data_IF_294994020880
#
_entry.id   IF_294994020880
#
_cell.length_a   1.000
_cell.length_b   1.000
_cell.length_c   1.000
_cell.angle_alpha   90.00
_cell.angle_beta   90.00
_cell.angle_gamma   90.00
#
_symmetry.space_group_name_H-M   'P 1'
#
loop_
_entity.id
_entity.type
_entity.pdbx_description
1 polymer ?
#
# COMPACT_ATOMS: atom_id res chain seq x y z
N UNK A 1 -6.66 25.04 -9.92
CA UNK A 1 -6.70 26.37 -10.70
C UNK A 1 -7.68 26.84 -11.42
N UNK A 2 -8.25 26.23 -12.75
CA UNK A 2 -8.95 26.00 -13.71
C UNK A 2 -10.22 26.49 -13.39
N UNK A 3 -10.74 25.80 -12.12
CA UNK A 3 -11.81 26.10 -11.34
C UNK A 3 -11.47 27.73 -10.48
N UNK A 4 -10.50 27.62 -10.17
CA UNK A 4 -10.56 29.52 -9.83
C UNK A 4 -11.00 30.43 -10.88
N UNK A 5 -9.96 30.30 -12.03
CA UNK A 5 -10.00 30.65 -13.16
C UNK A 5 -11.55 31.05 -13.82
N UNK A 6 -12.43 30.05 -13.31
CA UNK A 6 -13.62 30.36 -14.62
C UNK A 6 -14.81 31.14 -12.61
N UNK A 7 -14.84 31.11 -11.90
CA UNK A 7 -15.17 31.58 -10.75
C UNK A 7 -14.85 32.95 -10.60
N UNK A 8 -13.10 33.41 -11.54
CA UNK A 8 -13.06 34.82 -11.44
C UNK A 8 -13.34 35.40 -12.83
N UNK A 9 -13.92 34.77 -13.23
CA UNK A 9 -13.90 34.57 -15.21
C UNK A 9 -14.20 36.67 -15.75
N UNK A 10 -15.07 36.99 -15.11
CA UNK A 10 -15.39 38.44 -15.49
C UNK A 10 -14.42 39.66 -15.17
N UNK A 11 -13.86 39.05 -13.89
CA UNK A 11 -12.41 40.12 -13.64
C UNK A 11 -11.24 39.52 -14.48
N UNK A 12 -11.14 38.25 -14.74
CA UNK A 12 -9.95 37.91 -15.25
C UNK A 12 -10.46 38.83 -17.37
N UNK A 13 -11.61 38.66 -17.51
CA UNK A 13 -11.89 38.93 -18.93
C UNK A 13 -11.56 40.52 -18.98
N UNK A 14 -11.93 41.36 -18.05
CA UNK A 14 -12.02 42.84 -18.19
C UNK A 14 -10.57 43.16 -18.08
N UNK A 15 -9.76 42.28 -17.32
CA UNK A 15 -8.55 42.51 -16.90
C UNK A 15 -7.49 42.90 -18.41
N UNK A 16 -7.85 41.61 -18.74
CA UNK A 16 -7.18 40.67 -20.04
C UNK A 16 -7.68 41.77 -21.16
N UNK A 17 -8.95 42.36 -21.70
CA UNK A 17 -9.65 42.89 -22.12
C UNK A 17 -8.64 44.59 -22.17
N UNK A 18 -8.23 45.07 -20.88
CA UNK A 18 -7.89 46.33 -20.78
C UNK A 18 -6.13 46.45 -20.87
N UNK A 19 -5.04 45.31 -20.47
CA UNK A 19 -3.93 45.21 -20.05
C UNK A 19 -3.38 44.34 -21.65
N UNK A 20 -3.87 43.58 -22.23
CA UNK A 20 -3.45 42.28 -23.24
C UNK A 20 -4.74 41.91 -24.56
N UNK A 21 -5.30 42.85 -24.97
CA UNK A 21 -6.36 42.31 -25.52
C UNK A 21 -6.03 40.90 -26.67
N UNK A 22 -4.53 40.75 -26.97
CA UNK A 22 -3.72 39.47 -27.63
C UNK A 22 -4.26 38.46 -26.92
N UNK A 23 -4.64 38.47 -26.10
CA UNK A 23 -4.55 36.93 -24.98
C UNK A 23 -6.34 36.95 -24.72
N UNK A 24 -7.27 37.52 -25.12
CA UNK A 24 -8.25 37.71 -24.84
C UNK A 24 -9.03 36.01 -25.41
N UNK A 25 -9.55 35.60 -24.45
CA UNK A 25 -10.04 33.99 -24.42
C UNK A 25 -11.21 34.27 -24.90
N UNK A 26 -11.79 33.33 -25.96
CA UNK A 26 -13.13 32.90 -26.72
C UNK A 26 -13.75 32.49 -25.77
N UNK A 27 -15.51 33.14 -26.49
CA UNK A 27 -16.57 31.91 -25.68
C UNK A 27 -16.24 30.61 -25.81
N UNK A 28 -15.32 29.96 -26.71
CA UNK A 28 -15.44 28.82 -27.69
C UNK A 28 -14.01 28.17 -26.36
N UNK A 29 -13.09 28.79 -25.74
CA UNK A 29 -12.54 28.68 -25.17
C UNK A 29 -12.76 28.36 -23.76
N UNK A 30 -13.48 29.13 -23.34
CA UNK A 30 -14.40 28.99 -21.69
C UNK A 30 -14.91 27.85 -21.40
N UNK A 31 -16.13 27.04 -23.13
CA UNK A 31 -16.94 26.49 -22.82
C UNK A 31 -15.63 24.88 -22.74
N UNK A 32 -14.65 24.85 -23.63
CA UNK A 32 -13.56 23.79 -23.56
C UNK A 32 -12.61 24.25 -21.63
N UNK A 33 -12.90 24.76 -21.23
CA UNK A 33 -12.57 25.20 -19.61
C UNK A 33 -13.21 24.87 -18.79
N UNK A 34 -14.56 24.94 -19.08
CA UNK A 34 -15.61 24.63 -18.26
C UNK A 34 -16.37 23.03 -18.24
N UNK A 35 -15.77 22.48 -19.14
CA UNK A 35 -15.95 21.12 -20.07
C UNK A 35 -14.82 20.36 -19.31
N UNK A 36 -13.52 20.60 -19.20
CA UNK A 36 -12.46 20.06 -18.52
C UNK A 36 -12.72 19.69 -17.18
N UNK A 37 -13.37 20.59 -16.07
CA UNK A 37 -13.16 20.70 -14.89
C UNK A 37 -13.74 19.78 -14.26
N UNK A 38 -14.79 18.84 -14.58
CA UNK A 38 -15.27 17.49 -14.17
C UNK A 38 -14.76 16.34 -14.72
N UNK A 39 -13.59 17.00 -15.51
CA UNK A 39 -12.90 15.74 -15.62
C UNK A 39 -11.64 15.49 -14.81
N UNK A 40 -11.09 16.79 -14.36
CA UNK A 40 -10.09 16.93 -13.91
C UNK A 40 -10.14 16.71 -12.68
N UNK A 41 -11.42 17.35 -12.06
CA UNK A 41 -11.68 17.31 -10.24
C UNK A 41 -11.92 15.04 -9.87
N UNK A 42 -12.15 14.51 -11.19
CA UNK A 42 -12.34 13.09 -10.65
C UNK A 42 -10.31 12.85 -10.10
N UNK A 43 -9.45 13.27 -10.51
CA UNK A 43 -8.20 13.28 -10.22
C UNK A 43 -7.55 13.93 -8.87
N UNK A 44 -8.56 15.32 -8.65
CA UNK A 44 -8.21 15.84 -7.99
C UNK A 44 -8.81 15.20 -6.01
N UNK A 45 -10.10 14.73 -6.45
CA UNK A 45 -10.65 13.91 -5.14
C UNK A 45 -10.31 12.32 -5.00
N UNK A 46 -9.73 11.87 -5.93
CA UNK A 46 -9.03 10.61 -5.61
C UNK A 46 -7.25 11.06 -5.31
N UNK A 47 -6.67 11.96 -5.57
CA UNK A 47 -5.63 12.33 -5.21
C UNK A 47 -5.52 12.93 -3.75
N UNK A 48 -6.80 13.79 -3.56
CA UNK A 48 -6.72 14.13 -2.58
C UNK A 48 -7.16 13.20 -1.13
N UNK A 49 -8.02 11.79 -1.89
CA UNK A 49 -8.34 10.69 -0.82
C UNK A 49 -7.19 9.92 -0.59
N UNK A 50 -6.01 9.77 -1.53
CA UNK A 50 -4.92 9.19 -1.53
C UNK A 50 -3.86 9.79 -1.16
N UNK A 51 -3.82 11.05 -0.27
CA UNK A 51 -3.28 11.67 0.16
C UNK A 51 -3.20 12.21 1.26
N UNK A 52 -4.68 11.07 2.37
CA UNK A 52 -5.10 11.45 3.26
C UNK A 52 -4.26 10.33 4.46
N UNK A 53 -3.25 11.02 5.20
CA UNK A 53 -2.28 10.52 5.75
C UNK A 53 -2.61 9.40 7.30
N UNK A 54 -4.47 10.04 7.56
CA UNK A 54 -5.03 9.30 8.40
C UNK A 54 -6.06 7.59 8.07
N UNK A 55 -5.41 7.26 6.31
CA UNK A 55 -5.97 6.41 6.36
C UNK A 55 -5.35 5.24 5.71
N UNK A 56 -5.34 3.71 5.04
CA UNK A 56 -4.77 3.03 4.23
C UNK A 56 -4.94 3.06 3.14
N UNK A 57 -4.27 3.69 2.35
CA UNK A 57 -3.99 3.99 0.89
C UNK A 57 -3.95 3.03 0.03
N UNK A 58 -2.70 2.30 0.65
CA UNK A 58 -2.35 1.04 -0.37
C UNK A 58 -3.22 0.26 -1.33
N UNK A 59 -4.55 -0.05 -0.24
CA UNK A 59 -5.47 -0.86 -0.57
C UNK A 59 -6.25 0.18 -1.41
N UNK A 60 -6.33 1.13 -1.45
CA UNK A 60 -7.60 1.86 -2.22
C UNK A 60 -7.28 1.57 -3.67
N UNK A 61 -5.47 2.03 -3.85
CA UNK A 61 -5.43 2.02 -5.28
C UNK A 61 -5.45 1.74 -6.27
N UNK A 62 -5.81 0.16 -6.39
CA UNK A 62 -6.14 -0.96 -7.48
C UNK A 62 -7.74 -0.54 -7.43
N UNK A 63 -8.62 -0.58 -6.77
CA UNK A 63 -10.01 -0.35 -7.00
C UNK A 63 -10.52 1.38 -7.50
N UNK A 64 -9.40 1.82 -7.36
CA UNK A 64 -9.57 3.77 -7.60
C UNK A 64 -9.26 3.67 -8.95
N UNK A 65 -7.95 3.22 -9.58
CA UNK A 65 -7.56 3.23 -10.53
C UNK A 65 -8.74 2.96 -11.68
N UNK A 66 -9.31 1.26 -11.17
CA UNK A 66 -10.41 0.89 -11.87
C UNK A 66 -11.30 1.44 -12.21
N UNK A 67 -11.92 2.66 -11.23
CA UNK A 67 -13.21 3.68 -11.36
C UNK A 67 -13.08 4.21 -11.79
N UNK A 68 -11.40 5.13 -12.25
CA UNK A 68 -10.92 6.08 -12.84
C UNK A 68 -11.04 5.90 -14.19
N UNK A 69 -10.19 4.82 -14.97
CA UNK A 69 -10.75 4.42 -15.88
C UNK A 69 -12.07 3.83 -16.24
N UNK A 70 -13.01 3.45 -15.81
CA UNK A 70 -14.47 3.04 -15.87
C UNK A 70 -15.41 4.77 -16.31
N UNK A 71 -15.10 5.68 -15.61
CA UNK A 71 -15.74 7.00 -15.71
C UNK A 71 -14.95 7.56 -17.01
N UNK A 72 -14.08 7.25 -17.03
CA UNK A 72 -13.37 8.36 -18.51
C UNK A 72 -13.78 7.51 -19.46
N UNK A 73 -13.64 6.42 -19.72
CA UNK A 73 -14.32 5.58 -21.01
C UNK A 73 -15.98 5.21 -20.88
N UNK A 74 -16.33 5.86 -19.77
CA UNK A 74 -17.75 6.53 -19.45
C UNK A 74 -18.51 7.92 -20.58
N UNK A 75 -17.20 8.78 -20.25
CA UNK A 75 -17.54 10.67 -20.64
C UNK A 75 -17.33 10.30 -21.87
N UNK A 76 -18.27 11.29 -22.65
CA UNK A 76 -18.45 12.09 -23.88
C UNK A 76 -18.72 13.44 -24.22
N UNK A 77 -17.79 13.72 -25.10
CA UNK A 77 -18.56 15.18 -25.20
C UNK A 77 -17.71 15.77 -27.05
N UNK A 78 -18.25 16.71 -27.18
CA UNK A 78 -18.65 17.18 -28.92
C UNK A 78 -17.07 17.91 -28.83
N UNK A 79 -16.56 18.44 -28.41
CA UNK A 79 -15.10 19.67 -28.28
C UNK A 79 -14.73 18.68 -28.32
N UNK A 80 -14.00 18.62 -29.29
CA UNK A 80 -12.59 18.15 -29.81
C UNK A 80 -10.69 17.89 -28.97
N UNK A 81 -10.66 19.49 -27.89
CA UNK A 81 -9.68 19.31 -27.39
C UNK A 81 -10.04 18.59 -25.81
N UNK A 82 -11.59 18.19 -25.69
CA UNK A 82 -11.94 17.93 -24.28
C UNK A 82 -11.86 16.08 -25.00
N UNK A 83 -12.51 15.50 -25.81
CA UNK A 83 -12.03 14.72 -26.21
C UNK A 83 -10.64 13.64 -26.18
N UNK A 84 -9.50 15.03 -26.90
CA UNK A 84 -8.52 14.74 -26.17
C UNK A 84 -7.71 14.53 -25.46
N UNK A 85 -8.32 15.28 -24.48
CA UNK A 85 -8.05 15.35 -22.90
C UNK A 85 -8.64 13.88 -22.43
N UNK A 86 -9.23 13.47 -23.33
CA UNK A 86 -10.21 12.41 -22.20
C UNK A 86 -9.25 10.78 -22.53
N UNK A 87 -8.73 10.93 -23.99
CA UNK A 87 -7.93 9.80 -24.51
C UNK A 87 -6.56 10.01 -24.09
N UNK A 88 -6.15 10.61 -23.48
CA UNK A 88 -4.64 10.85 -22.95
C UNK A 88 -4.48 11.08 -21.96
N UNK A 89 -5.59 11.23 -20.94
CA UNK A 89 -5.85 10.82 -19.54
C UNK A 89 -5.73 9.14 -19.41
N UNK A 90 -7.02 9.01 -19.76
CA UNK A 90 -6.80 7.40 -20.05
C UNK A 90 -5.75 6.62 -20.64
N UNK A 91 -5.16 7.11 -21.61
CA UNK A 91 -3.84 6.49 -22.01
C UNK A 91 -3.17 6.28 -20.79
N UNK A 92 -2.39 7.88 -20.22
CA UNK A 92 -1.54 8.04 -19.36
C UNK A 92 -2.18 7.06 -17.83
N UNK A 93 -3.36 7.13 -17.39
CA UNK A 93 -3.50 6.03 -16.56
C UNK A 93 -3.44 4.58 -16.65
N UNK A 94 -3.68 3.89 -17.99
CA UNK A 94 -3.25 2.61 -18.67
C UNK A 94 -1.97 3.03 -18.38
N UNK A 95 -0.94 3.51 -19.02
CA UNK A 95 -0.05 3.54 -18.88
C UNK A 95 1.13 3.20 -17.19
N UNK A 96 0.69 4.18 -16.82
CA UNK A 96 1.25 4.37 -14.89
C UNK A 96 0.62 3.13 -14.20
N UNK A 97 -0.30 2.43 -14.54
CA UNK A 97 -0.51 1.45 -13.89
C UNK A 97 -1.03 0.35 -14.40
N UNK A 98 -0.64 -0.25 -15.75
CA UNK A 98 -0.20 -1.40 -16.17
C UNK A 98 -0.44 -2.47 -15.30
N UNK A 99 0.81 -2.09 -14.51
CA UNK A 99 1.47 -3.16 -13.69
C UNK A 99 1.37 -3.71 -12.53
N UNK A 100 0.01 -2.35 -12.27
CA UNK A 100 0.24 -2.14 -10.35
C UNK A 100 -0.29 -3.50 -9.63
N UNK A 101 -1.04 -4.53 -10.46
CA UNK A 101 -1.52 -5.65 -9.94
C UNK A 101 -0.47 -7.08 -9.62
N UNK A 102 1.01 -6.80 -10.10
CA UNK A 102 1.82 -7.24 -10.10
C UNK A 102 3.14 -6.48 -9.12
N UNK A 103 2.56 -5.54 -8.49
CA UNK A 103 3.26 -5.03 -7.60
C UNK A 103 2.78 -6.20 -6.05
N UNK A 104 4.01 -6.32 -5.46
CA UNK A 104 3.56 -7.33 -4.96
C UNK A 104 3.04 -6.65 -3.15
N UNK A 105 3.69 -5.30 -2.58
CA UNK A 105 3.14 -4.70 -1.68
C UNK A 105 1.34 -4.30 -1.90
N UNK A 106 0.79 -3.80 -3.23
CA UNK A 106 -0.66 -3.67 -3.77
C UNK A 106 -1.38 -5.00 -3.20
N UNK A 107 -0.55 -5.98 -3.91
CA UNK A 107 -1.32 -7.34 -3.89
C UNK A 107 -1.85 -7.93 -2.71
N UNK A 108 -0.76 -7.63 -1.81
CA UNK A 108 -1.15 -8.71 -0.82
C UNK A 108 -2.01 -7.36 0.40
N UNK A 109 -1.30 -6.38 0.14
CA UNK A 109 -2.37 -5.28 1.06
C UNK A 109 -3.48 -5.31 0.46
N UNK A 110 -4.42 -5.15 -0.49
CA UNK A 110 -6.07 -5.94 -0.95
C UNK A 110 -6.14 -7.01 -0.66
N UNK A 111 -5.33 -7.80 -0.62
CA UNK A 111 -5.92 -9.49 -0.38
C UNK A 111 -6.17 -9.40 1.16
N UNK A 112 -5.25 -8.91 1.95
CA UNK A 112 -5.37 -8.67 3.92
C UNK A 112 -6.86 -7.91 3.98
N UNK A 113 -7.00 -6.67 3.41
CA UNK A 113 -8.09 -5.86 3.45
C UNK A 113 -9.16 -6.78 3.35
N UNK A 114 -10.22 -7.24 4.39
CA UNK A 114 -11.53 -7.46 4.37
C UNK A 114 -12.56 -7.08 3.45
N UNK A 115 -12.16 -5.88 2.84
CA UNK A 115 -13.74 -4.38 2.50
C UNK A 115 -13.07 -5.11 0.52
N UNK A 116 -11.55 -5.78 0.48
CA UNK A 116 -11.54 -5.92 -1.35
C UNK A 116 -11.47 -7.28 -1.60
N UNK A 117 -10.47 -8.28 -0.47
CA UNK A 117 -9.86 -9.15 -0.80
C UNK A 117 -9.70 -9.72 -2.34
N UNK A 118 -10.36 -10.87 -2.61
CA UNK A 118 -10.51 -10.87 -4.05
C UNK A 118 -10.84 -10.16 -4.92
N UNK A 119 -11.86 -9.11 -4.78
CA UNK A 119 -13.15 -8.47 -5.44
C UNK A 119 -12.25 -7.17 -6.04
N UNK A 120 -10.90 -6.75 -5.18
CA UNK A 120 -10.38 -5.62 -5.41
C UNK A 120 -9.32 -6.12 -6.88
N UNK A 121 -9.42 -6.99 -7.39
CA UNK A 121 -8.32 -7.48 -8.72
C UNK A 121 -9.03 -7.04 -10.14
N UNK A 122 -8.54 -5.91 -11.14
CA UNK A 122 -8.92 -6.54 -12.04
C UNK A 122 -8.68 -8.03 -13.17
N UNK A 123 -7.23 -8.48 -12.73
CA UNK A 123 -7.38 -9.52 -13.03
C UNK A 123 -7.40 -10.92 -12.31
N UNK A 124 -7.93 -11.69 -12.07
CA UNK A 124 -8.05 -13.11 -11.25
C UNK A 124 -6.97 -13.55 -11.40
N UNK A 125 -6.09 -13.96 -12.43
CA UNK A 125 -4.85 -14.39 -12.21
C UNK A 125 -3.97 -14.19 -11.86
N UNK A 126 -3.54 -12.54 -11.26
CA UNK A 126 -3.01 -11.70 -10.42
C UNK A 126 -3.10 -12.08 -8.99
N UNK A 127 -4.70 -11.65 -8.82
CA UNK A 127 -5.17 -12.11 -7.26
C UNK A 127 -5.02 -13.80 -7.27
N UNK A 128 -4.78 -14.27 -7.75
CA UNK A 128 -4.42 -16.08 -7.61
C UNK A 128 -2.90 -16.36 -7.22
N UNK A 129 -1.64 -15.70 -8.05
CA UNK A 129 -0.97 -15.42 -8.25
C UNK A 129 -0.18 -14.96 -6.44
N UNK A 130 -1.07 -13.48 -6.54
CA UNK A 130 -0.67 -12.86 -4.98
C UNK A 130 -1.17 -13.57 -3.85
N UNK A 131 -1.96 -14.43 -3.98
CA UNK A 131 -2.70 -15.48 -2.90
C UNK A 131 -1.81 -16.76 -3.01
N UNK A 132 -1.24 -16.93 -3.35
CA UNK A 132 -0.14 -18.52 -3.38
C UNK A 132 0.79 -17.34 -3.02
N UNK A 133 1.61 -16.65 -3.13
CA UNK A 133 2.71 -15.80 -2.93
C UNK A 133 2.30 -15.46 -1.20
N UNK A 134 1.57 -15.02 -1.01
CA UNK A 134 1.03 -14.71 0.99
C UNK A 134 0.69 -16.23 1.28
N UNK A 135 -0.25 -16.60 1.07
CA UNK A 135 0.40 -18.39 1.49
C UNK A 135 1.86 -19.08 1.63
N UNK A 136 2.47 -18.84 0.93
CA UNK A 136 4.13 -19.18 0.74
C UNK A 136 4.48 -18.79 1.79
N UNK A 137 4.32 -17.22 1.91
CA UNK A 137 5.34 -15.99 3.45
C UNK A 137 4.81 -16.77 4.76
N UNK A 138 3.47 -17.04 4.46
CA UNK A 138 2.73 -17.50 6.20
C UNK A 138 3.27 -18.54 6.24
N UNK A 139 3.29 -19.70 5.54
CA UNK A 139 3.88 -21.15 5.98
C UNK A 139 5.52 -20.77 6.16
N UNK A 140 5.75 -20.19 5.41
CA UNK A 140 7.49 -19.96 5.78
C UNK A 140 7.82 -19.33 7.66
N UNK A 141 6.71 -18.34 8.01
CA UNK A 141 6.96 -17.71 9.07
C UNK A 141 6.53 -19.22 10.69
N UNK A 142 5.55 -19.91 9.50
CA UNK A 142 5.59 -20.88 10.87
C UNK A 142 6.53 -21.81 11.25
N UNK A 143 7.24 -21.84 9.79
CA UNK A 143 8.22 -22.52 10.25
C UNK A 143 9.37 -22.13 11.04
N UNK A 144 9.78 -21.07 10.57
CA UNK A 144 11.01 -20.01 11.96
C UNK A 144 10.67 -20.09 12.97
N UNK A 145 8.92 -19.68 13.45
CA UNK A 145 8.72 -19.77 14.79
C UNK A 145 9.26 -20.76 15.41
N UNK A 146 8.73 -21.77 14.57
CA UNK A 146 9.25 -23.57 15.27
C UNK A 146 10.61 -23.72 15.59
N UNK A 147 11.29 -23.31 14.64
CA UNK A 147 12.92 -23.42 14.62
C UNK A 147 13.79 -22.51 15.54
N UNK A 148 13.12 -21.36 15.42
CA UNK A 148 13.58 -20.25 16.87
C UNK A 148 13.41 -21.12 18.67
N UNK A 149 12.21 -21.48 18.44
CA UNK A 149 11.79 -22.09 19.78
C UNK A 149 12.79 -23.46 20.30
N UNK A 150 12.59 -24.06 18.93
CA UNK A 150 13.81 -25.50 19.39
C UNK A 150 15.01 -24.85 19.73
N UNK A 151 15.71 -24.01 19.15
CA UNK A 151 16.65 -23.77 19.38
C UNK A 151 16.94 -23.26 20.95
N UNK A 152 16.18 -22.18 21.29
CA UNK A 152 16.08 -21.63 22.77
C UNK A 152 16.13 -23.10 23.83
N UNK A 153 15.20 -24.33 23.80
CA UNK A 153 14.99 -24.85 24.54
C UNK A 153 16.41 -26.09 24.32
N UNK A 154 16.72 -25.98 23.15
CA UNK A 154 18.09 -27.31 22.88
C UNK A 154 18.74 -26.20 23.64
N UNK A 155 19.27 -24.80 23.51
CA UNK A 155 20.48 -24.22 24.51
C UNK A 155 19.99 -24.31 25.85
N UNK A 156 19.18 -23.94 26.51
CA UNK A 156 18.50 -24.32 28.05
C UNK A 156 18.69 -25.47 28.61
N UNK A 157 18.33 -26.57 27.78
CA UNK A 157 18.44 -28.04 27.97
C UNK A 157 20.02 -28.67 28.14
N UNK A 158 20.79 -28.09 27.44
CA UNK A 158 22.52 -28.71 27.07
C UNK A 158 23.19 -27.50 28.32
N UNK A 159 22.85 -26.60 28.57
CA UNK A 159 23.10 -25.67 29.76
C UNK A 159 22.73 -26.52 31.20
N UNK A 160 21.51 -26.34 31.27
CA UNK A 160 21.00 -27.88 32.81
C UNK A 160 21.76 -29.20 32.80
N UNK A 161 22.08 -29.39 31.64
CA UNK A 161 22.95 -30.81 32.07
C UNK A 161 24.46 -30.70 32.33
N UNK A 162 25.02 -29.13 31.72
CA UNK A 162 26.41 -29.01 31.94
C UNK A 162 26.30 -28.64 33.23
N UNK A 163 25.24 -27.87 33.93
CA UNK A 163 25.59 -27.16 35.27
C UNK A 163 24.92 -28.73 36.27
N UNK A 164 23.85 -29.43 35.93
CA UNK A 164 23.63 -30.45 36.90
C UNK A 164 24.83 -31.65 36.81
N UNK A 165 25.44 -32.00 35.79
CA UNK A 165 26.92 -32.60 36.08
C UNK A 165 28.21 -32.27 36.41
N UNK A 166 28.12 -30.79 37.06
CA UNK A 166 29.09 -29.95 37.38
C UNK A 166 29.27 -30.40 38.55
N UNK A 167 27.47 -30.13 39.11
CA UNK A 167 27.08 -30.01 40.62
C UNK A 167 27.64 -31.56 41.12
N UNK A 168 27.18 -32.71 40.47
CA UNK A 168 27.21 -34.09 40.48
C UNK A 168 29.13 -34.40 40.99
N UNK A 169 29.68 -33.98 39.72
CA UNK A 169 31.11 -34.28 40.05
C UNK A 169 31.71 -33.39 41.46
N UNK A 170 31.51 -31.84 41.73
CA UNK A 170 31.62 -31.17 42.82
C UNK A 170 31.25 -32.10 44.04
N UNK A 171 30.61 -32.55 44.37
CA UNK A 171 30.01 -33.40 45.62
C UNK A 171 30.69 -34.57 45.96
N UNK A 172 31.05 -35.37 44.78
CA UNK A 172 31.88 -36.61 44.64
C UNK A 172 33.40 -36.40 44.83
N UNK A 173 34.05 -35.17 45.28
CA UNK A 173 35.15 -34.62 45.69
C UNK A 173 34.85 -34.54 47.02
N UNK A 174 33.87 -34.55 47.80
CA UNK A 174 34.24 -33.86 48.90
C UNK A 174 33.95 -35.44 49.98
N UNK A 175 33.94 -36.45 49.67
CA UNK A 175 33.38 -37.70 50.41
C UNK A 175 34.59 -38.05 50.35
N UNK A 176 35.52 -37.68 50.53
CA UNK A 176 37.19 -38.15 50.95
C UNK A 176 37.91 -37.39 52.01
N UNK A 177 37.24 -36.58 52.38
CA UNK A 177 37.86 -36.24 53.78
C UNK A 177 36.59 -36.02 55.58
N UNK A 178 36.39 -36.45 55.57
CA UNK A 178 36.23 -36.67 57.33
C UNK A 178 35.85 -38.31 57.22
N UNK A 179 36.54 -38.96 58.18
CA UNK A 179 36.08 -40.18 59.09
C UNK A 179 36.39 -39.59 60.60
N UNK A 180 35.61 -39.78 61.54
CA UNK A 180 35.87 -39.76 62.94
C UNK A 180 35.66 -38.34 63.52
N UNK A 181 34.45 -38.54 63.95
CA UNK A 181 34.12 -37.95 65.46
C UNK A 181 32.70 -38.31 66.03
N UNK A 182 33.36 -39.53 67.18
CA UNK A 182 31.91 -40.16 68.18
C UNK A 182 31.49 -39.45 69.03
N UNK A 183 30.22 -39.85 69.20
CA UNK A 183 29.62 -39.45 70.81
C UNK A 183 30.04 -37.70 71.89
N UNK A 184 28.70 -38.80 72.79
CA UNK A 184 28.68 -37.43 74.06
C UNK A 184 28.27 -35.60 73.40
N UNK A 185 27.06 -35.77 74.23
CA UNK A 185 26.47 -35.44 75.47
C UNK A 185 24.63 -35.68 75.01
#
# INVERSE_FOLDING_TARGET
>A
MLQRMLIVKDAVITTVALTRSDLALTEYDWCVVESAIPILKLFYDVTTELSAEKNVTLTKVIPLVRIMLSSLRSRQSDLPEVQSLIKELERDLERRFATIELSECYAEAIILDPRFKTKGFRDERNCAKALASLKLKVGRSGKNIHSRATKSTQALTAQTYINTSKIMNRNNKNDMSFKSLRCQL
#
